data_IF_715433759761
#
_entry.id   IF_715433759761
#
_cell.length_a   1.000
_cell.length_b   1.000
_cell.length_c   1.000
_cell.angle_alpha   90.00
_cell.angle_beta   90.00
_cell.angle_gamma   90.00
#
_symmetry.space_group_name_H-M   'P 1'
#
loop_
_entity.id
_entity.type
_entity.pdbx_description
1 polymer ?
#
# COMPACT_ATOMS: atom_id res chain seq x y z
N UNK A 1 -11.76 -0.18 4.12
CA UNK A 1 -9.91 0.20 4.48
C UNK A 1 -9.44 0.47 5.49
N UNK A 2 -8.36 -0.50 6.03
CA UNK A 2 -7.53 -0.14 7.48
C UNK A 2 -6.94 1.59 7.18
N UNK A 3 -7.14 2.24 8.43
CA UNK A 3 -6.70 3.58 8.08
C UNK A 3 -5.17 3.33 8.91
N UNK A 4 -4.34 3.92 8.53
CA UNK A 4 -3.09 3.96 9.57
C UNK A 4 -2.79 5.51 10.10
N UNK A 5 -2.72 5.53 11.37
CA UNK A 5 -2.27 6.31 12.27
C UNK A 5 -0.68 6.74 12.13
N UNK A 6 -0.75 7.82 11.38
CA UNK A 6 0.62 8.28 11.04
C UNK A 6 1.73 9.42 12.13
N UNK A 7 2.38 9.39 12.92
CA UNK A 7 3.16 9.83 13.45
C UNK A 7 3.46 11.39 12.60
N UNK A 8 2.66 12.29 13.91
CA UNK A 8 2.30 13.93 13.06
C UNK A 8 3.80 14.23 13.68
N UNK A 9 4.93 13.95 13.98
CA UNK A 9 6.22 14.56 14.27
C UNK A 9 7.12 13.78 13.34
N UNK A 10 7.46 14.81 12.05
CA UNK A 10 8.65 13.96 11.39
C UNK A 10 9.62 14.74 11.97
N UNK A 11 10.66 13.44 11.41
CA UNK A 11 12.08 13.46 11.63
C UNK A 11 12.55 14.88 11.35
N UNK A 12 12.83 15.25 12.63
CA UNK A 12 13.33 16.67 12.37
C UNK A 12 14.44 16.99 11.48
N UNK A 13 14.36 18.32 10.68
CA UNK A 13 15.45 18.52 8.95
C UNK A 13 17.04 18.33 9.70
N UNK A 14 17.30 18.96 11.26
CA UNK A 14 18.50 18.89 11.59
C UNK A 14 18.95 17.78 11.93
N UNK A 15 17.94 16.40 12.17
CA UNK A 15 18.71 15.27 12.90
C UNK A 15 18.70 14.94 11.33
N UNK A 16 20.03 14.29 10.68
CA UNK A 16 20.48 13.17 9.47
C UNK A 16 19.61 11.78 10.40
N UNK A 17 18.32 11.07 9.67
CA UNK A 17 18.42 9.73 9.66
C UNK A 17 19.58 9.04 9.12
N UNK A 18 20.20 7.50 10.21
CA UNK A 18 20.91 7.28 9.59
C UNK A 18 20.00 6.29 8.45
N UNK A 19 20.80 6.30 7.72
CA UNK A 19 19.98 6.25 6.11
C UNK A 19 20.79 4.76 5.86
N UNK A 20 20.69 3.19 5.88
CA UNK A 20 21.29 2.10 5.26
C UNK A 20 20.69 2.13 3.71
N UNK A 21 20.95 2.57 2.77
CA UNK A 21 21.01 2.26 1.51
C UNK A 21 21.80 1.47 0.62
N UNK A 22 21.19 -0.17 1.61
CA UNK A 22 21.62 -1.40 1.18
C UNK A 22 20.66 -2.39 0.93
N UNK A 23 19.14 -1.94 0.08
CA UNK A 23 17.91 -2.61 0.43
C UNK A 23 18.41 -4.44 -0.46
N UNK A 24 19.44 -4.69 -0.52
CA UNK A 24 19.52 -6.56 -0.62
C UNK A 24 19.95 -6.96 0.61
N UNK A 25 20.42 -6.16 1.60
CA UNK A 25 20.76 -6.46 3.11
C UNK A 25 19.35 -6.84 3.66
N UNK A 26 18.05 -6.19 2.98
CA UNK A 26 16.91 -6.85 3.86
C UNK A 26 16.84 -8.94 3.89
N UNK A 27 17.04 -9.14 5.28
CA UNK A 27 16.89 -10.97 5.65
C UNK A 27 15.63 -11.18 4.33
N UNK A 28 15.61 -11.77 3.85
CA UNK A 28 14.36 -12.49 3.41
C UNK A 28 13.67 -13.70 3.70
N UNK A 29 14.45 -14.26 4.78
CA UNK A 29 14.18 -15.20 5.32
C UNK A 29 13.04 -14.61 5.98
N UNK A 30 12.55 -13.62 6.84
CA UNK A 30 11.24 -13.06 7.39
C UNK A 30 10.23 -12.79 6.20
N UNK A 31 10.69 -13.25 5.09
CA UNK A 31 9.26 -13.96 4.32
C UNK A 31 8.76 -14.99 4.19
N UNK A 32 9.25 -15.77 5.60
CA UNK A 32 8.97 -17.26 5.43
C UNK A 32 8.68 -17.18 7.18
N UNK A 33 8.33 -16.69 7.60
CA UNK A 33 8.14 -16.41 9.18
C UNK A 33 6.88 -16.22 9.06
N UNK A 34 6.03 -16.18 10.10
CA UNK A 34 4.56 -15.74 10.52
C UNK A 34 5.59 -14.01 10.72
N UNK A 35 4.24 -13.21 9.80
CA UNK A 35 4.90 -11.53 10.26
C UNK A 35 4.49 -11.43 11.45
N UNK A 36 5.21 -10.80 12.30
CA UNK A 36 5.17 -10.58 13.74
C UNK A 36 5.02 -8.96 13.37
N UNK A 37 4.09 -8.37 14.05
CA UNK A 37 3.09 -7.13 13.38
C UNK A 37 3.69 -6.03 14.32
N UNK A 38 4.41 -6.50 15.42
CA UNK A 38 5.57 -5.87 16.48
C UNK A 38 6.83 -5.94 16.51
N UNK A 39 7.92 -5.52 15.86
CA UNK A 39 9.15 -5.50 16.42
C UNK A 39 9.10 -6.45 17.73
N UNK A 40 10.39 -7.41 17.77
CA UNK A 40 11.15 -8.12 19.12
C UNK A 40 10.96 -6.98 19.78
N UNK A 41 11.27 -7.15 21.44
CA UNK A 41 11.56 -6.26 22.70
C UNK A 41 12.80 -7.41 23.02
N UNK A 42 13.66 -6.50 22.34
CA UNK A 42 15.00 -6.95 22.61
C UNK A 42 16.20 -5.46 23.02
N UNK A 43 16.45 -5.77 24.16
CA UNK A 43 17.61 -4.59 24.53
C UNK A 43 18.81 -4.57 23.53
N UNK A 44 19.24 -5.29 22.33
CA UNK A 44 19.91 -4.67 21.28
C UNK A 44 19.26 -5.21 20.13
N UNK A 45 17.98 -4.78 19.79
CA UNK A 45 17.71 -4.48 18.75
C UNK A 45 18.14 -3.60 17.78
N UNK A 46 18.34 -3.23 17.06
CA UNK A 46 18.66 -2.03 15.82
C UNK A 46 17.38 -2.20 14.69
N UNK A 47 17.00 -0.77 14.61
CA UNK A 47 15.43 -1.37 13.68
C UNK A 47 16.34 -0.37 12.67
N UNK A 48 16.12 -0.83 11.41
CA UNK A 48 16.52 -0.26 10.42
C UNK A 48 15.43 0.31 9.30
N UNK A 49 15.26 1.09 8.96
CA UNK A 49 14.21 2.19 8.13
C UNK A 49 14.86 1.80 6.96
N UNK A 50 13.93 1.05 5.84
CA UNK A 50 14.21 0.98 4.31
C UNK A 50 13.48 2.45 3.91
N UNK A 51 14.57 3.09 2.72
CA UNK A 51 13.64 3.69 2.05
C UNK A 51 12.29 3.33 1.61
N UNK A 52 10.93 3.89 1.55
CA UNK A 52 9.82 3.68 0.74
C UNK A 52 9.75 4.84 -0.16
N UNK A 53 9.77 4.90 -1.51
CA UNK A 53 8.87 5.76 -2.34
C UNK A 53 7.68 5.47 -2.39
N UNK A 54 6.70 6.17 -1.87
CA UNK A 54 4.86 6.52 -2.26
C UNK A 54 5.01 7.66 -2.78
N UNK A 55 5.20 7.49 -4.12
CA UNK A 55 4.75 8.28 -5.26
C UNK A 55 3.79 7.56 -6.44
N UNK A 56 3.05 7.96 -6.64
CA UNK A 56 1.83 7.38 -8.00
C UNK A 56 2.77 6.55 -9.04
N UNK A 57 3.60 6.85 -9.39
CA UNK A 57 4.37 5.53 -10.31
C UNK A 57 5.10 4.97 -9.58
N UNK A 58 5.41 4.71 -8.23
CA UNK A 58 5.84 3.59 -7.45
C UNK A 58 4.69 2.64 -7.30
N UNK A 59 3.67 3.41 -6.52
CA UNK A 59 2.33 2.83 -6.30
C UNK A 59 1.87 1.76 -7.26
N UNK A 60 1.50 2.49 -8.43
CA UNK A 60 1.05 1.17 -9.57
C UNK A 60 2.47 0.43 -10.26
N UNK A 61 3.44 0.32 -10.14
CA UNK A 61 4.31 -0.29 -10.80
C UNK A 61 4.26 -1.71 -9.66
N UNK A 62 4.45 -0.99 -8.16
CA UNK A 62 3.37 -2.62 -7.50
C UNK A 62 2.54 -3.30 -7.74
N UNK A 63 1.75 -2.66 -8.21
CA UNK A 63 0.13 -3.04 -8.75
C UNK A 63 0.31 -3.62 -9.52
N UNK A 64 0.79 -3.46 -10.75
CA UNK A 64 1.59 -4.13 -11.92
C UNK A 64 2.13 -5.03 -11.73
N UNK A 65 3.17 -5.55 -10.94
CA UNK A 65 4.23 -6.17 -10.55
C UNK A 65 3.32 -7.68 -9.53
N UNK A 66 2.38 -7.71 -8.82
CA UNK A 66 1.18 -8.13 -8.10
C UNK A 66 0.65 -9.01 -9.67
N UNK A 67 0.31 -8.53 -10.08
CA UNK A 67 -1.37 -8.62 -11.36
C UNK A 67 -0.33 -9.36 -11.95
N UNK A 68 0.72 -9.28 -12.58
CA UNK A 68 1.36 -9.96 -13.36
C UNK A 68 1.89 -11.59 -12.32
N UNK A 69 2.25 -11.50 -11.43
CA UNK A 69 2.33 -12.88 -10.54
C UNK A 69 1.10 -13.58 -10.68
N UNK A 70 0.29 -13.10 -10.17
CA UNK A 70 -0.97 -13.75 -9.87
C UNK A 70 -1.71 -14.10 -11.39
N UNK A 71 -1.42 -13.07 -12.78
CA UNK A 71 -2.31 -13.31 -13.79
C UNK A 71 -3.48 -13.38 -14.19
N UNK A 72 -4.41 -14.62 -13.81
CA UNK A 72 -6.07 -14.40 -13.70
C UNK A 72 -6.07 -15.03 -12.06
N UNK A 73 -7.26 -14.08 -11.78
CA UNK A 73 -7.57 -13.99 -10.53
C UNK A 73 -8.77 -15.45 -10.26
N UNK A 74 -8.28 -16.46 -10.14
CA UNK A 74 -9.29 -17.71 -9.85
C UNK A 74 -9.87 -17.79 -7.99
N UNK A 75 -10.45 -19.11 -7.84
CA UNK A 75 -10.91 -19.13 -6.31
C UNK A 75 -9.51 -19.79 -5.91
N UNK A 76 -8.35 -20.21 -6.71
CA UNK A 76 -7.57 -20.75 -5.78
C UNK A 76 -6.48 -20.00 -4.76
N UNK A 77 -6.51 -18.44 -5.92
CA UNK A 77 -5.71 -17.53 -5.58
C UNK A 77 -6.27 -15.89 -5.37
N UNK A 78 -7.22 -16.00 -4.97
CA UNK A 78 -8.30 -14.93 -4.61
C UNK A 78 -7.75 -14.13 -3.51
N UNK A 79 -7.77 -15.37 -2.43
CA UNK A 79 -6.99 -14.46 -1.25
C UNK A 79 -5.36 -14.13 -1.03
N UNK A 80 -4.56 -14.45 -1.28
CA UNK A 80 -3.21 -14.56 -1.62
C UNK A 80 -2.91 -13.18 -2.46
N UNK A 81 -3.98 -12.99 -3.74
CA UNK A 81 -3.89 -12.17 -4.02
C UNK A 81 -4.43 -10.46 -3.67
N UNK A 82 -5.40 -10.79 -3.22
CA UNK A 82 -6.24 -9.55 -2.20
C UNK A 82 -5.35 -9.32 -1.09
N UNK A 83 -4.73 -9.82 -0.55
CA UNK A 83 -3.61 -9.76 0.65
C UNK A 83 -2.62 -8.82 0.28
N UNK A 84 -2.45 -9.26 -1.00
CA UNK A 84 -1.03 -8.64 -1.14
C UNK A 84 -1.23 -7.13 -2.03
N UNK A 85 -2.61 -6.68 -2.97
CA UNK A 85 -3.12 -5.86 -3.36
C UNK A 85 -3.37 -4.93 -1.95
N UNK A 86 -4.00 -5.36 -0.85
CA UNK A 86 -4.12 -4.61 -0.09
C UNK A 86 -3.05 -4.09 0.79
N UNK A 87 -1.91 -4.63 0.90
CA UNK A 87 -0.61 -4.21 0.94
C UNK A 87 -0.48 -2.89 0.92
N UNK A 88 -0.60 -2.76 -0.26
CA UNK A 88 0.01 -1.63 -1.58
C UNK A 88 -1.53 -0.31 -1.53
N UNK A 89 -2.28 -1.07 -0.96
CA UNK A 89 -3.63 -0.11 -0.68
C UNK A 89 -3.48 0.57 0.53
N UNK A 90 -2.88 0.24 1.78
CA UNK A 90 -2.00 0.68 2.42
C UNK A 90 -1.06 1.88 2.22
N UNK A 91 -0.57 1.70 1.21
CA UNK A 91 0.36 3.03 0.99
C UNK A 91 -0.39 3.97 0.28
N UNK A 92 -1.32 3.82 -0.41
CA UNK A 92 -2.17 4.49 -1.09
C UNK A 92 -3.27 5.57 0.21
N UNK A 93 -3.39 4.50 0.77
CA UNK A 93 -4.11 5.12 2.28
C UNK A 93 -2.70 6.34 2.77
N UNK A 94 -2.10 6.10 3.34
CA UNK A 94 -0.87 6.93 3.57
C UNK A 94 -0.56 8.01 3.01
N UNK A 95 -0.55 7.11 1.37
CA UNK A 95 -0.35 8.75 0.27
C UNK A 95 -1.60 9.76 0.46
N UNK A 96 -2.76 9.45 0.47
CA UNK A 96 -3.43 10.49 0.91
C UNK A 96 -3.42 11.14 1.73
N UNK A 97 -3.48 10.56 2.65
CA UNK A 97 -3.39 11.24 4.12
C UNK A 97 -2.07 12.41 4.21
N UNK A 98 -0.70 11.81 3.43
CA UNK A 98 0.10 12.88 3.61
C UNK A 98 -0.20 14.00 2.76
N UNK A 99 -0.93 13.91 1.73
CA UNK A 99 -1.44 14.97 0.32
C UNK A 99 -2.85 15.71 0.68
N UNK A 100 -3.67 14.96 1.70
CA UNK A 100 -4.78 15.72 2.54
C UNK A 100 -3.79 16.68 3.70
N UNK A 101 -3.21 16.18 4.33
CA UNK A 101 -2.34 17.36 5.24
C UNK A 101 -1.97 18.24 4.34
N UNK A 102 -1.55 18.08 3.03
CA UNK A 102 -0.45 19.55 2.92
C UNK A 102 -1.70 20.42 1.64
N UNK A 103 -2.81 19.88 1.53
CA UNK A 103 -3.63 20.54 0.65
C UNK A 103 -4.81 20.83 1.26
N UNK A 104 -5.06 20.33 2.76
CA UNK A 104 -6.00 20.70 3.91
C UNK A 104 -7.61 20.76 2.59
N UNK A 105 -8.07 19.73 2.12
CA UNK A 105 -9.06 19.45 1.80
C UNK A 105 -10.57 19.75 2.82
N UNK A 106 -11.42 19.89 2.16
CA UNK A 106 -12.68 19.94 3.26
C UNK A 106 -12.30 18.58 4.22
N UNK A 107 -13.57 18.73 5.24
CA UNK A 107 -12.98 18.01 6.23
C UNK A 107 -13.73 15.91 5.89
N UNK A 108 -12.82 15.36 5.79
CA UNK A 108 -13.00 14.10 5.36
C UNK A 108 -13.09 13.64 3.80
N UNK A 109 -12.64 14.62 3.16
CA UNK A 109 -12.54 14.77 1.48
C UNK A 109 -10.69 13.88 1.12
N UNK A 110 -10.81 13.11 0.43
CA UNK A 110 -9.55 12.66 0.07
C UNK A 110 -9.36 13.75 -1.22
N UNK A 111 -7.65 13.90 -1.30
CA UNK A 111 -7.17 14.89 -2.07
C UNK A 111 -7.23 14.94 -3.88
N UNK A 112 -7.22 15.62 -4.55
CA UNK A 112 -7.13 14.95 -6.00
C UNK A 112 -6.27 14.13 -6.49
N UNK A 113 -5.30 14.27 -5.56
CA UNK A 113 -3.99 13.60 -6.03
C UNK A 113 -4.38 11.66 -6.29
N UNK A 114 -4.82 11.49 -5.03
CA UNK A 114 -5.34 9.90 -4.36
C UNK A 114 -6.49 9.71 -5.46
N UNK A 115 -7.43 10.62 -5.74
CA UNK A 115 -8.66 10.17 -6.12
C UNK A 115 -8.15 10.39 -7.68
N UNK A 116 -7.19 10.93 -8.07
CA UNK A 116 -6.79 10.35 -10.04
C UNK A 116 -6.07 8.85 -9.86
N UNK A 117 -5.13 8.98 -8.65
CA UNK A 117 -4.43 7.47 -8.63
C UNK A 117 -5.26 5.92 -8.38
N UNK A 118 -6.41 6.56 -7.52
CA UNK A 118 -7.84 5.64 -7.32
C UNK A 118 -8.30 5.02 -8.72
N UNK A 119 -8.40 6.01 -9.80
CA UNK A 119 -9.24 5.79 -11.12
C UNK A 119 -7.94 5.03 -11.68
N UNK A 120 -6.75 4.72 -11.38
CA UNK A 120 -6.15 4.00 -12.55
C UNK A 120 -5.47 2.67 -11.68
N UNK A 121 -5.99 2.75 -10.29
CA UNK A 121 -5.97 1.38 -9.58
C UNK A 121 -7.37 0.52 -10.09
N UNK A 122 -8.14 1.14 -9.96
CA UNK A 122 -9.43 0.72 -10.50
C UNK A 122 -9.36 -0.19 -12.10
N UNK A 123 -8.76 0.87 -12.78
CA UNK A 123 -8.85 0.59 -13.98
C UNK A 123 -7.63 -0.72 -14.77
N UNK A 124 -6.63 -0.77 -13.33
CA UNK A 124 -5.58 -1.86 -13.83
C UNK A 124 -6.69 -3.70 -13.12
N UNK A 125 -7.42 -3.22 -11.93
CA UNK A 125 -8.02 -4.60 -11.54
C UNK A 125 -9.28 -4.74 -12.05
N UNK A 126 -9.82 -3.68 -13.03
CA UNK A 126 -10.87 -4.51 -14.01
C UNK A 126 -10.41 -5.02 -15.31
N UNK A 127 -9.22 -4.81 -15.59
CA UNK A 127 -8.49 -5.18 -16.19
C UNK A 127 -8.13 -6.79 -16.14
N UNK A 128 -7.92 -7.22 -15.31
CA UNK A 128 -7.62 -8.86 -14.50
C UNK A 128 -8.63 -9.85 -15.09
N UNK A 129 -7.96 -10.39 -15.92
CA UNK A 129 -8.93 -11.53 -16.23
C UNK A 129 -9.99 -12.82 -15.29
N UNK A 130 -10.58 -12.69 -15.64
CA UNK A 130 -11.70 -13.16 -14.65
C UNK A 130 -11.45 -14.85 -14.98
N UNK A 131 -11.30 -15.63 -13.98
CA UNK A 131 -10.87 -17.53 -13.68
C UNK A 131 -11.57 -17.74 -12.93
N UNK A 132 -12.92 -17.21 -12.19
CA UNK A 132 -14.08 -17.54 -11.33
C UNK A 132 -13.65 -17.43 -10.26
N UNK A 133 -12.78 -16.11 -10.02
CA UNK A 133 -12.67 -15.95 -8.09
C UNK A 133 -14.14 -15.21 -7.87
N UNK A 134 -14.37 -15.45 -6.68
CA UNK A 134 -15.78 -14.88 -6.04
C UNK A 134 -15.68 -13.53 -5.44
N UNK A 135 -14.86 -13.10 -4.75
CA UNK A 135 -14.61 -11.94 -4.58
C UNK A 135 -13.95 -10.60 -5.05
N UNK A 136 -12.55 -10.95 -5.05
CA UNK A 136 -11.42 -10.52 -5.94
C UNK A 136 -11.50 -10.33 -7.27
N UNK A 137 -11.32 -9.21 -8.22
CA UNK A 137 -10.75 -8.18 -7.74
C UNK A 137 -12.52 -7.22 -7.48
N UNK A 138 -13.71 -8.05 -7.61
CA UNK A 138 -14.79 -7.37 -7.46
C UNK A 138 -15.14 -6.56 -6.15
N UNK A 139 -15.50 -7.18 -5.40
CA UNK A 139 -15.17 -6.51 -3.84
C UNK A 139 -14.37 -5.22 -3.60
N UNK A 140 -13.26 -5.42 -4.05
CA UNK A 140 -12.39 -4.53 -3.67
C UNK A 140 -12.48 -3.10 -4.55
N UNK A 141 -12.72 -3.00 -6.32
CA UNK A 141 -13.32 -1.95 -6.77
C UNK A 141 -14.17 -1.69 -5.87
N UNK A 142 -15.44 -2.10 -5.54
CA UNK A 142 -16.54 -1.54 -5.08
C UNK A 142 -15.91 -0.03 -4.08
N UNK A 143 -15.00 -1.26 -3.24
CA UNK A 143 -14.83 -0.58 -1.87
C UNK A 143 -13.91 0.84 -2.63
N UNK A 144 -13.24 0.93 -3.05
CA UNK A 144 -12.65 2.03 -3.93
C UNK A 144 -13.13 2.45 -4.04
N UNK A 145 -14.28 2.54 -4.85
CA UNK A 145 -15.40 3.57 -5.77
C UNK A 145 -15.80 4.01 -4.66
N UNK A 146 -16.55 3.50 -3.72
CA UNK A 146 -17.39 4.31 -2.60
C UNK A 146 -16.15 4.73 -1.56
N UNK A 147 -15.40 4.77 -1.24
CA UNK A 147 -14.12 5.16 -0.57
C UNK A 147 -13.80 6.53 -1.30
N UNK A 148 -13.82 6.30 -1.96
CA UNK A 148 -12.43 7.55 -2.61
C UNK A 148 -13.21 8.54 -3.54
N UNK A 149 -13.82 7.86 -4.74
CA UNK A 149 -14.90 8.15 -5.92
C UNK A 149 -16.26 8.91 -5.81
N UNK A 150 -16.85 8.47 -4.52
CA UNK A 150 -18.62 8.92 -4.38
C UNK A 150 -17.77 10.42 -3.56
N UNK A 151 -19.32 11.25 -4.48
CA UNK A 151 -19.46 12.16 -3.79
C UNK A 151 -20.63 12.74 -3.30
#
# INVERSE_FOLDING_TARGET
>A
MEHHRLDPYPIPREKKPLCINEPWLVDKSLLEYPHHIEPEEREDNVRVYVPLDLNKKAILRRIDRVIVQYGEATEENEMEFSIDINMILSQLEIYDQIWSVRHMPEEGEHSLESKELVREIITRLEEIPDGGAECFPFEKIEELKREYLSA
#
